data_IF_249829867118
#
_entry.id   IF_249829867118
#
_cell.length_a   1.000
_cell.length_b   1.000
_cell.length_c   1.000
_cell.angle_alpha   90.00
_cell.angle_beta   90.00
_cell.angle_gamma   90.00
#
_symmetry.space_group_name_H-M   'P 1'
#
loop_
_entity.id
_entity.type
_entity.pdbx_description
1 polymer ?
#
# COMPACT_ATOMS: atom_id res chain seq x y z
N UNK A 1 -11.90 -1.82 -6.16
CA UNK A 1 -12.00 -1.06 -5.23
C UNK A 1 -12.90 -0.69 -4.77
N UNK A 2 -13.67 0.52 -5.73
CA UNK A 2 -15.02 1.08 -5.28
C UNK A 2 -16.19 0.01 -4.95
N UNK A 3 -16.66 -0.93 -5.42
CA UNK A 3 -17.70 -2.23 -5.13
C UNK A 3 -17.37 -2.88 -3.64
N UNK A 4 -16.13 -2.81 -3.97
CA UNK A 4 -15.79 -3.35 -2.23
C UNK A 4 -14.96 -2.25 -1.31
N UNK A 5 -15.21 -1.60 -1.10
CA UNK A 5 -15.19 0.09 -0.52
C UNK A 5 -13.49 -0.57 -0.33
N UNK A 6 -12.55 -0.69 -1.19
CA UNK A 6 -11.14 -0.80 -1.02
C UNK A 6 -10.16 -0.25 -1.76
N UNK A 7 -9.09 1.03 -1.11
CA UNK A 7 -8.49 1.90 -1.81
C UNK A 7 -7.09 1.51 -2.10
N UNK A 8 -6.23 0.15 -2.13
CA UNK A 8 -4.86 -0.25 -2.13
C UNK A 8 -5.73 -1.75 -2.51
N UNK A 9 -4.70 -2.35 -3.41
CA UNK A 9 -4.28 -3.53 -4.04
C UNK A 9 -3.52 -4.01 -4.06
N UNK A 10 -2.75 -4.63 -3.17
CA UNK A 10 -1.08 -5.48 -3.23
C UNK A 10 -1.10 -6.24 -4.70
N UNK A 11 0.10 -6.12 -5.37
CA UNK A 11 0.49 -6.84 -6.44
C UNK A 11 1.21 -8.03 -5.93
N UNK A 12 1.36 -9.08 -6.16
CA UNK A 12 2.38 -9.84 -5.78
C UNK A 12 3.22 -10.82 -7.01
N UNK A 13 4.24 -11.51 -6.62
CA UNK A 13 5.17 -12.14 -7.39
C UNK A 13 5.72 -13.17 -6.49
N UNK A 14 4.74 -14.21 -6.40
CA UNK A 14 5.41 -15.53 -5.46
C UNK A 14 5.88 -15.28 -4.51
N UNK A 15 4.64 -14.92 -3.79
CA UNK A 15 4.04 -14.05 -2.60
C UNK A 15 4.74 -13.05 -2.00
N UNK A 16 5.83 -12.21 -3.05
CA UNK A 16 6.35 -11.39 -2.57
C UNK A 16 6.07 -10.18 -3.08
N UNK A 17 5.80 -8.93 -1.99
CA UNK A 17 4.89 -7.74 -2.75
C UNK A 17 6.33 -7.25 -3.93
N UNK A 18 4.79 -6.60 -5.07
CA UNK A 18 6.20 -6.03 -6.53
C UNK A 18 5.34 -4.59 -6.06
N UNK A 19 4.48 -4.00 -6.02
CA UNK A 19 3.76 -2.89 -5.34
C UNK A 19 2.41 -2.97 -4.79
N UNK A 20 1.96 -1.75 -4.97
CA UNK A 20 0.35 -1.56 -4.58
C UNK A 20 -0.08 -0.78 -5.47
N UNK A 21 -1.49 -1.38 -6.31
CA UNK A 21 -2.05 -0.55 -6.92
C UNK A 21 -3.21 0.42 -6.34
N UNK A 22 -3.32 1.18 -6.57
CA UNK A 22 -4.42 2.51 -6.13
C UNK A 22 -4.67 3.23 -7.12
N UNK A 23 -5.87 3.75 -6.79
CA UNK A 23 -5.88 5.47 -7.39
C UNK A 23 -4.91 6.33 -7.99
N UNK A 24 -3.86 6.03 -7.15
CA UNK A 24 -2.51 7.07 -7.45
C UNK A 24 -2.05 6.21 -8.76
N UNK A 25 -1.79 4.84 -9.25
CA UNK A 25 -0.99 4.64 -9.85
C UNK A 25 -2.31 4.61 -11.31
N UNK A 26 -3.43 4.64 -10.84
CA UNK A 26 -4.45 5.40 -12.45
C UNK A 26 -3.92 6.90 -12.64
N UNK A 27 -4.16 7.84 -11.24
CA UNK A 27 -3.74 9.26 -12.18
C UNK A 27 -1.96 9.40 -12.22
N UNK A 28 -0.74 8.53 -12.04
CA UNK A 28 0.46 8.65 -12.42
C UNK A 28 0.32 8.26 -13.90
N UNK A 29 -0.28 6.79 -14.49
CA UNK A 29 -0.42 6.61 -15.47
C UNK A 29 -0.97 7.77 -16.66
N UNK A 30 -1.99 8.71 -16.32
CA UNK A 30 -2.56 9.26 -16.50
C UNK A 30 -1.85 10.40 -17.03
N UNK A 31 -0.83 11.27 -15.98
CA UNK A 31 -0.07 12.04 -16.32
C UNK A 31 1.44 11.94 -17.03
N UNK A 32 1.48 10.25 -17.28
CA UNK A 32 2.72 10.17 -18.18
C UNK A 32 2.67 9.72 -19.46
N UNK A 33 1.24 9.69 -20.00
CA UNK A 33 0.91 9.53 -21.26
C UNK A 33 -0.10 11.14 -21.74
N UNK A 34 0.79 12.28 -21.36
CA UNK A 34 0.50 13.55 -21.70
C UNK A 34 -0.71 13.90 -21.10
N UNK A 35 -1.43 13.37 -20.30
CA UNK A 35 -3.10 13.43 -19.90
C UNK A 35 -3.71 12.70 -21.81
N UNK A 36 -3.04 12.26 -22.03
CA UNK A 36 -3.89 11.73 -23.84
C UNK A 36 -4.77 10.52 -22.84
N UNK A 37 -6.28 10.73 -22.52
CA UNK A 37 -6.54 9.55 -21.81
C UNK A 37 -6.53 8.45 -22.66
N UNK A 38 -6.19 7.48 -22.12
CA UNK A 38 -6.09 5.98 -22.99
C UNK A 38 -7.69 5.80 -22.84
N UNK A 39 -8.01 6.21 -23.68
CA UNK A 39 -9.67 5.96 -24.32
C UNK A 39 -10.56 5.06 -23.67
N UNK A 40 -9.38 3.57 -23.69
CA UNK A 40 -9.60 2.37 -23.24
C UNK A 40 -8.62 1.82 -22.84
N UNK A 41 -8.55 1.98 -21.02
CA UNK A 41 -8.02 1.47 -20.30
C UNK A 41 -8.18 -0.16 -20.23
N UNK A 42 -8.97 -0.89 -20.64
CA UNK A 42 -9.00 -2.20 -20.60
C UNK A 42 -7.79 -2.99 -21.82
N UNK A 43 -7.48 -1.98 -22.63
CA UNK A 43 -6.51 -2.46 -23.56
C UNK A 43 -4.99 -2.10 -22.81
N UNK A 44 -5.00 -1.57 -21.54
CA UNK A 44 -3.95 -1.50 -21.02
C UNK A 44 -3.33 -2.46 -20.69
N UNK A 45 -1.98 -3.28 -21.24
CA UNK A 45 -1.57 -4.38 -20.13
C UNK A 45 -1.10 -4.29 -19.08
N UNK A 46 -0.81 -5.37 -18.39
CA UNK A 46 -0.64 -4.75 -17.03
C UNK A 46 1.28 -4.75 -16.37
N UNK A 47 1.81 -5.23 -17.83
CA UNK A 47 3.35 -5.14 -18.19
C UNK A 47 3.17 -3.30 -17.75
N UNK A 48 2.77 -2.98 -18.62
CA UNK A 48 2.56 -0.70 -18.86
C UNK A 48 2.50 -0.79 -16.93
N UNK A 49 1.70 -1.10 -16.27
CA UNK A 49 1.53 -1.05 -15.08
C UNK A 49 2.25 -0.56 -14.23
N UNK A 50 3.42 -2.16 -14.15
CA UNK A 50 4.46 -2.31 -12.81
C UNK A 50 4.93 -1.30 -12.41
N UNK A 51 5.79 -0.08 -13.19
CA UNK A 51 6.34 0.78 -13.07
C UNK A 51 5.30 1.96 -12.07
N UNK A 52 4.14 2.40 -12.38
CA UNK A 52 3.67 2.95 -11.81
C UNK A 52 2.73 2.58 -10.89
N UNK A 53 3.42 1.05 -10.20
CA UNK A 53 2.28 0.81 -8.92
C UNK A 53 3.21 1.36 -7.62
N UNK A 54 2.70 1.70 -6.75
CA UNK A 54 3.28 2.57 -5.42
C UNK A 54 4.41 1.33 -4.93
N UNK A 55 5.38 2.62 -4.51
CA UNK A 55 6.10 1.76 -3.43
C UNK A 55 6.22 2.26 -2.88
N UNK A 56 7.10 1.97 -1.29
CA UNK A 56 8.08 2.19 -0.34
C UNK A 56 8.15 3.92 -0.06
N UNK A 57 8.22 4.30 -1.54
CA UNK A 57 8.96 6.01 -1.57
C UNK A 57 8.33 6.67 -2.24
N UNK A 58 6.92 6.23 -2.22
CA UNK A 58 6.13 7.24 -2.83
C UNK A 58 5.44 8.17 -2.06
N UNK A 59 5.63 9.64 -2.31
CA UNK A 59 5.69 10.66 -1.39
C UNK A 59 4.32 11.07 -0.77
N UNK A 60 3.01 10.76 -1.33
CA UNK A 60 1.76 10.60 -1.10
C UNK A 60 1.39 9.76 0.28
N UNK A 61 2.04 8.09 -0.60
CA UNK A 61 1.52 7.30 0.35
C UNK A 61 2.91 6.51 0.83
N UNK A 62 2.60 6.18 2.16
CA UNK A 62 3.54 5.38 2.62
C UNK A 62 3.27 3.69 3.06
N UNK A 63 3.87 2.80 3.20
CA UNK A 63 3.58 1.70 3.13
C UNK A 63 4.48 0.67 4.26
N UNK A 64 4.57 -0.09 4.66
CA UNK A 64 5.81 -0.46 5.92
C UNK A 64 5.41 -2.24 5.84
N UNK A 65 6.92 -3.12 6.41
CA UNK A 65 6.90 -4.05 6.39
C UNK A 65 7.21 -4.20 7.90
N UNK A 66 5.94 -5.20 8.52
CA UNK A 66 6.88 -5.91 10.41
C UNK A 66 6.38 -6.90 9.99
N UNK A 67 7.60 -7.18 11.15
CA UNK A 67 7.43 -9.00 11.91
C UNK A 67 6.38 -9.57 11.90
N UNK A 68 5.61 -10.54 11.85
CA UNK A 68 4.46 -11.39 12.58
C UNK A 68 4.41 -11.62 14.03
N UNK A 69 5.61 -10.81 14.86
CA UNK A 69 5.83 -11.09 16.32
C UNK A 69 5.62 -9.44 16.45
N UNK A 70 5.45 -8.16 15.99
CA UNK A 70 5.16 -7.07 15.83
C UNK A 70 4.04 -6.82 17.14
N UNK A 71 4.65 -6.12 18.30
CA UNK A 71 3.80 -5.75 19.19
C UNK A 71 2.34 -4.97 18.46
N UNK A 72 0.89 -5.01 18.90
CA UNK A 72 0.13 -3.93 18.78
C UNK A 72 0.18 -2.38 19.12
N UNK A 73 0.83 -2.19 20.11
CA UNK A 73 1.18 -0.86 20.42
C UNK A 73 2.43 -0.30 20.27
N UNK A 74 3.48 -0.50 19.42
CA UNK A 74 4.51 -0.77 18.70
C UNK A 74 3.54 -0.13 17.14
N UNK A 75 3.32 -1.14 16.92
CA UNK A 75 2.28 -1.22 15.65
C UNK A 75 1.53 0.13 15.26
N UNK A 76 1.04 0.72 16.27
CA UNK A 76 0.18 1.35 16.49
C UNK A 76 0.65 2.99 16.31
N UNK A 77 2.15 2.89 16.87
CA UNK A 77 2.97 4.20 16.90
C UNK A 77 3.52 4.04 15.33
N UNK A 78 3.89 3.29 14.59
CA UNK A 78 4.23 3.32 13.08
C UNK A 78 3.22 3.82 12.52
N UNK A 79 1.95 3.66 12.59
CA UNK A 79 0.76 4.50 12.04
C UNK A 79 0.30 5.76 12.61
N UNK A 80 1.04 6.49 13.53
CA UNK A 80 1.35 7.68 13.51
C UNK A 80 1.93 8.81 12.55
N UNK A 81 1.67 9.84 12.12
CA UNK A 81 2.02 11.01 11.27
C UNK A 81 3.75 11.36 11.98
N UNK A 82 4.98 11.13 11.44
CA UNK A 82 5.76 11.90 12.19
C UNK A 82 5.28 13.39 12.62
N UNK A 83 6.25 14.26 12.92
CA UNK A 83 5.65 15.87 13.37
C UNK A 83 5.91 16.21 12.19
N UNK A 84 5.53 17.12 11.33
CA UNK A 84 6.14 17.98 10.77
C UNK A 84 5.96 17.09 9.03
N UNK A 85 4.95 15.58 8.87
CA UNK A 85 5.27 14.84 7.85
C UNK A 85 3.54 14.98 7.33
N UNK A 86 3.31 15.20 6.46
CA UNK A 86 1.96 14.68 5.77
C UNK A 86 2.01 13.46 5.28
N UNK A 87 2.83 12.17 5.23
CA UNK A 87 2.80 11.09 4.91
C UNK A 87 2.09 10.14 5.75
N UNK A 88 1.20 9.82 5.47
CA UNK A 88 0.26 8.61 6.22
C UNK A 88 0.61 6.85 6.33
N UNK A 89 0.50 6.43 6.89
CA UNK A 89 0.99 4.92 6.64
C UNK A 89 -0.14 4.36 6.11
N UNK A 90 -0.51 3.91 5.29
CA UNK A 90 -1.83 3.24 4.91
C UNK A 90 -1.61 1.69 5.21
N UNK A 91 -0.74 1.03 4.85
CA UNK A 91 -0.77 -0.22 4.91
C UNK A 91 0.91 -0.65 5.89
N UNK A 92 0.39 -1.63 6.26
CA UNK A 92 1.27 -2.57 6.97
C UNK A 92 1.42 -3.96 6.47
N UNK A 93 2.04 -4.22 5.53
CA UNK A 93 2.41 -5.64 5.27
C UNK A 93 3.34 -6.79 6.36
N UNK A 94 2.28 -7.75 6.72
CA UNK A 94 3.40 -8.63 7.61
C UNK A 94 4.33 -9.53 6.97
N UNK A 95 5.27 -9.78 7.44
CA UNK A 95 6.15 -11.25 6.68
C UNK A 95 6.77 -11.13 8.24
N UNK A 96 7.80 -12.39 7.85
CA UNK A 96 8.27 -13.38 8.81
C UNK A 96 9.12 -12.68 9.86
N UNK A 97 10.15 -11.69 9.39
CA UNK A 97 10.80 -10.78 10.13
C UNK A 97 10.87 -9.21 10.21
N UNK A 98 10.09 -8.64 9.03
CA UNK A 98 9.68 -7.53 8.48
C UNK A 98 10.18 -7.12 7.49
N UNK A 99 11.01 -8.07 6.48
CA UNK A 99 11.84 -7.65 5.58
C UNK A 99 10.60 -7.82 4.20
N UNK A 100 10.94 -6.65 3.54
CA UNK A 100 10.69 -6.37 2.25
C UNK A 100 10.58 -7.40 1.21
N UNK A 101 12.03 -8.37 0.99
CA UNK A 101 11.79 -9.49 -0.17
C UNK A 101 11.24 -10.72 0.47
N UNK A 102 10.95 -10.39 1.94
CA UNK A 102 9.89 -12.36 2.22
C UNK A 102 8.45 -12.12 1.52
N UNK A 103 8.19 -13.23 1.99
CA UNK A 103 6.87 -13.69 1.51
C UNK A 103 5.74 -13.03 2.36
N UNK A 104 4.64 -11.98 1.86
CA UNK A 104 3.48 -11.74 2.56
C UNK A 104 2.75 -12.89 3.61
N UNK A 105 2.42 -12.49 4.75
CA UNK A 105 2.01 -13.30 5.73
C UNK A 105 0.46 -12.73 5.68
N UNK A 106 0.01 -11.58 5.73
CA UNK A 106 -0.61 -10.95 5.93
C UNK A 106 -0.56 -9.41 5.44
N UNK A 107 -2.13 -8.62 5.75
CA UNK A 107 -2.04 -6.72 5.40
C UNK A 107 -2.69 -6.64 6.92
N UNK A 108 -2.44 -5.16 7.06
CA UNK A 108 -2.98 -4.63 8.24
C UNK A 108 -3.11 -3.12 8.22
N UNK A 109 -3.88 -2.62 8.59
CA UNK A 109 -4.18 -1.26 8.27
C UNK A 109 -4.78 -0.67 9.54
N UNK A 110 -4.70 0.70 9.88
CA UNK A 110 -5.10 1.02 10.78
C UNK A 110 -6.46 1.11 11.55
N UNK A 111 -6.99 0.77 10.68
CA UNK A 111 -8.88 0.24 10.94
C UNK A 111 -8.73 -1.06 12.31
N UNK A 112 -7.84 -2.06 11.19
CA UNK A 112 -7.61 -3.57 11.86
C UNK A 112 -6.92 -2.90 13.65
N UNK A 113 -6.32 -1.99 13.99
CA UNK A 113 -5.09 -1.60 15.08
C UNK A 113 -6.20 -0.77 16.06
N UNK A 114 -7.05 -0.24 15.02
CA UNK A 114 -7.88 0.70 16.29
C UNK A 114 -8.99 -0.21 16.73
N UNK A 115 -9.69 -1.00 15.82
CA UNK A 115 -10.91 -1.72 15.96
C UNK A 115 -10.24 -2.70 17.51
N UNK A 116 -8.98 -2.92 17.59
CA UNK A 116 -8.55 -3.48 18.58
C UNK A 116 -8.35 -2.88 19.97
N UNK A 117 -8.04 -2.29 20.14
CA UNK A 117 -7.80 -0.91 21.01
C UNK A 117 -9.17 -0.48 22.24
N UNK A 118 -9.17 -0.90 23.17
CA UNK A 118 -9.82 -0.29 24.42
C UNK A 118 -10.37 1.21 23.76
N UNK A 119 -11.68 1.29 24.06
CA UNK A 119 -12.55 2.45 23.91
C UNK A 119 -12.47 2.89 25.30
N UNK A 120 -12.06 4.13 25.21
CA UNK A 120 -11.53 5.13 26.42
C UNK A 120 -12.92 6.65 26.67
#
# INVERSE_FOLDING_TARGET
MKQKNISNVPILKDKKLLGVFSENTIFSLFLEDNGELIADLSRIKFEKIIHQLGTEDNPSQKFIFVSKDTDIFKLKEMFLPEVGSEKRVELAFVTNQGLKKEKILGLITIYDVMAQLPVF
#
